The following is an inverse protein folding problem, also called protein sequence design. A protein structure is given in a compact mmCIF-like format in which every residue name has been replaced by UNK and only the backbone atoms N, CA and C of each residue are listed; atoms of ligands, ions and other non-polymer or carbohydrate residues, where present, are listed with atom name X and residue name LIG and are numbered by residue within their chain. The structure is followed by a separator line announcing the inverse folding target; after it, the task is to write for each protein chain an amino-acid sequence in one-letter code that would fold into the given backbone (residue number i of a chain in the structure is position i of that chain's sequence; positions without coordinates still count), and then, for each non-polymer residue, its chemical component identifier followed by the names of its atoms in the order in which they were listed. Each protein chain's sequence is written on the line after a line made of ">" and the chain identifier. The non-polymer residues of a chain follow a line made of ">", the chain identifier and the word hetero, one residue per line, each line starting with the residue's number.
data_IF_452435732810
#
_entry.id   IF_452435732810
#
_cell.length_a   1.000
_cell.length_b   1.000
_cell.length_c   1.000
_cell.angle_alpha   90.00
_cell.angle_beta   90.00
_cell.angle_gamma   90.00
#
_symmetry.space_group_name_H-M   'P 1'
#
loop_
_entity.id
_entity.type
_entity.pdbx_description
1 polymer ?
#
# COMPACT_ATOMS: atom_id res chain seq x y z
N UNK A 1 25.73 59.54 20.83
CA UNK A 1 24.50 60.61 20.38
C UNK A 1 23.30 59.46 20.54
N UNK A 2 22.58 60.36 20.97
CA UNK A 2 21.08 59.24 21.56
C UNK A 2 20.23 59.10 20.47
N UNK A 3 19.53 57.82 20.64
CA UNK A 3 17.71 57.69 21.64
C UNK A 3 17.77 56.19 21.94
N UNK A 4 17.69 56.28 23.63
CA UNK A 4 16.81 54.58 23.65
C UNK A 4 15.31 55.24 23.23
N UNK A 5 15.04 54.27 22.60
CA UNK A 5 13.64 53.75 22.50
C UNK A 5 12.81 52.51 23.44
N UNK A 6 11.70 52.79 24.28
CA UNK A 6 11.71 51.98 25.36
C UNK A 6 10.72 50.62 24.59
N UNK A 7 10.76 49.18 24.88
CA UNK A 7 10.12 47.95 24.76
C UNK A 7 10.60 47.10 25.73
N UNK A 8 9.48 46.63 26.47
CA UNK A 8 9.50 45.93 28.07
C UNK A 8 9.87 44.49 26.95
N UNK A 9 10.92 43.86 27.40
CA UNK A 9 10.96 42.57 28.00
C UNK A 9 12.02 41.46 27.85
N UNK A 10 12.74 41.08 28.79
CA UNK A 10 14.20 40.91 28.83
C UNK A 10 14.10 39.48 28.28
N UNK A 11 14.74 39.39 27.21
CA UNK A 11 15.17 38.23 26.36
C UNK A 11 16.65 38.05 26.25
N UNK A 12 17.92 37.90 26.41
CA UNK A 12 19.07 37.85 25.91
C UNK A 12 19.08 35.84 25.41
N UNK A 13 19.50 36.03 23.85
CA UNK A 13 19.44 34.63 23.89
C UNK A 13 21.23 34.51 23.71
N UNK A 14 21.58 33.46 24.24
CA UNK A 14 22.88 32.79 24.07
C UNK A 14 22.77 31.54 23.55
N UNK A 15 23.36 31.05 22.42
CA UNK A 15 23.22 29.50 21.98
C UNK A 15 24.54 29.36 22.26
N UNK A 16 24.59 28.17 23.27
CA UNK A 16 25.52 27.19 23.06
C UNK A 16 25.02 25.52 23.44
N UNK A 17 25.37 24.56 22.82
CA UNK A 17 25.10 23.42 22.24
C UNK A 17 24.92 22.36 23.64
N UNK A 18 24.07 21.05 23.24
CA UNK A 18 23.82 20.02 24.10
C UNK A 18 23.40 20.56 25.52
N UNK A 19 22.06 19.87 25.51
CA UNK A 19 21.25 19.28 27.00
C UNK A 19 20.74 20.71 27.54
N UNK A 20 19.36 21.11 27.23
CA UNK A 20 18.22 21.67 27.93
C UNK A 20 18.19 20.92 29.01
N UNK A 21 19.17 20.88 30.65
CA UNK A 21 17.78 21.14 32.32
C UNK A 21 17.45 22.63 32.48
N UNK A 22 16.36 22.10 32.48
CA UNK A 22 15.31 23.21 33.20
C UNK A 22 15.96 23.08 34.83
N UNK A 23 16.60 24.08 34.97
CA UNK A 23 16.49 24.90 36.77
C UNK A 23 15.85 25.66 36.54
N UNK A 24 14.63 24.97 37.73
CA UNK A 24 13.44 26.15 37.83
C UNK A 24 13.91 26.96 39.40
N UNK A 25 13.70 28.44 39.16
CA UNK A 25 14.42 29.11 40.02
C UNK A 25 13.63 28.91 41.13
N UNK A 26 14.11 29.17 42.54
CA UNK A 26 13.35 29.08 43.50
C UNK A 26 13.69 30.43 44.46
N UNK A 27 12.49 31.55 44.66
CA UNK A 27 11.75 32.58 45.02
C UNK A 27 10.96 32.46 46.15
N UNK A 28 11.02 33.34 47.43
CA UNK A 28 9.70 32.66 48.44
C UNK A 28 8.60 33.32 48.48
N UNK A 29 7.49 32.66 48.95
CA UNK A 29 6.98 33.89 50.32
C UNK A 29 5.41 32.82 50.94
N UNK A 30 5.49 32.82 52.23
CA UNK A 30 4.59 32.81 52.94
C UNK A 30 3.48 32.62 53.25
N UNK A 31 2.63 31.42 53.06
CA UNK A 31 1.00 31.27 53.53
C UNK A 31 1.05 30.04 54.38
N UNK A 32 0.43 30.41 55.33
CA UNK A 32 -0.18 29.80 56.13
C UNK A 32 -0.66 28.37 55.80
N UNK A 33 -0.14 27.21 56.63
CA UNK A 33 -0.84 26.19 56.98
C UNK A 33 -2.38 26.28 57.19
N UNK A 34 -3.55 25.79 56.33
CA UNK A 34 -4.25 25.12 56.48
C UNK A 34 -4.51 23.24 55.57
N UNK A 35 -4.51 22.64 57.41
CA UNK A 35 -4.68 21.49 56.99
C UNK A 35 -6.00 20.90 55.75
N UNK A 36 -6.04 20.47 54.89
CA UNK A 36 -6.38 19.93 54.14
C UNK A 36 -5.92 18.46 54.03
N UNK A 37 -6.87 17.81 54.28
CA UNK A 37 -6.25 16.39 54.66
C UNK A 37 -4.94 15.59 53.20
N UNK A 38 -3.81 16.26 53.76
CA UNK A 38 -2.85 14.99 52.76
C UNK A 38 -3.03 14.07 53.68
N UNK A 39 -3.90 12.86 52.89
CA UNK A 39 -3.93 12.04 53.31
C UNK A 39 -2.83 10.91 52.62
N UNK A 40 -2.03 10.28 53.41
CA UNK A 40 -0.77 9.55 52.17
C UNK A 40 -0.91 8.92 51.56
N UNK A 41 -2.13 8.36 52.14
CA UNK A 41 -2.92 7.00 51.08
C UNK A 41 -2.91 7.20 50.26
N UNK A 42 -4.18 8.43 49.70
CA UNK A 42 -4.70 8.80 48.59
C UNK A 42 -3.18 9.65 47.25
N UNK A 43 -2.20 9.92 48.01
CA UNK A 43 -1.13 10.52 47.32
C UNK A 43 -0.36 9.00 46.52
N UNK A 44 -0.62 8.36 47.48
CA UNK A 44 0.31 6.70 47.39
C UNK A 44 -0.72 5.89 45.91
N UNK A 45 -1.89 6.28 46.26
CA UNK A 45 -3.26 5.50 45.20
C UNK A 45 -3.26 6.53 43.74
N UNK A 46 -2.76 8.01 43.73
CA UNK A 46 -2.72 8.55 42.49
C UNK A 46 -1.28 8.45 41.79
N UNK A 47 -0.40 7.86 42.83
CA UNK A 47 1.04 7.76 42.02
C UNK A 47 1.31 6.35 41.57
N UNK A 48 0.55 5.02 42.30
CA UNK A 48 -0.05 4.07 41.90
C UNK A 48 -0.84 3.86 40.32
N UNK A 49 -1.95 4.53 40.88
CA UNK A 49 -2.91 4.79 39.43
C UNK A 49 -2.40 5.20 38.61
N UNK A 50 -1.27 6.42 38.33
CA UNK A 50 -0.36 7.17 37.59
C UNK A 50 0.77 5.87 36.69
N UNK A 51 1.39 5.11 37.51
CA UNK A 51 2.19 4.10 37.29
C UNK A 51 1.67 2.85 36.11
N UNK A 52 0.49 3.13 37.01
CA UNK A 52 -0.36 1.64 35.97
C UNK A 52 -0.72 2.51 34.72
N UNK A 53 -1.43 3.50 34.57
CA UNK A 53 -1.68 4.21 33.45
C UNK A 53 -0.15 4.18 32.07
N UNK A 54 0.86 4.52 32.89
CA UNK A 54 1.88 4.30 32.01
C UNK A 54 2.11 3.56 31.72
N UNK A 55 2.44 2.41 32.57
CA UNK A 55 2.59 0.92 31.90
C UNK A 55 1.50 0.44 31.10
N UNK A 56 -0.12 0.54 31.00
CA UNK A 56 -0.93 0.72 30.19
C UNK A 56 -0.04 1.30 29.00
N UNK A 57 -0.38 2.66 29.31
CA UNK A 57 0.43 2.87 27.57
C UNK A 57 1.60 2.76 27.18
N UNK A 58 2.31 2.08 27.90
CA UNK A 58 3.96 1.67 27.42
C UNK A 58 3.38 -0.15 26.76
N UNK A 59 2.24 -1.10 27.22
CA UNK A 59 1.83 -2.15 27.20
C UNK A 59 0.55 -1.84 25.83
N UNK A 60 0.08 -1.12 25.31
CA UNK A 60 -0.62 -0.56 24.37
C UNK A 60 0.33 -0.76 22.68
N UNK A 61 -0.44 -1.56 21.86
CA UNK A 61 0.64 -1.45 20.74
C UNK A 61 0.08 -0.05 20.12
N UNK A 62 1.02 0.00 19.22
CA UNK A 62 1.14 1.40 18.65
C UNK A 62 0.47 1.68 17.65
N UNK A 63 -0.41 0.94 17.25
CA UNK A 63 -1.41 1.59 16.58
C UNK A 63 -2.73 1.57 17.05
N UNK A 64 -2.77 1.32 18.44
CA UNK A 64 -4.02 1.40 19.35
C UNK A 64 -4.43 2.54 18.71
N UNK A 65 -4.58 3.77 19.10
CA UNK A 65 -5.06 4.95 18.57
C UNK A 65 -5.80 5.06 17.19
N UNK A 66 -5.02 4.54 15.85
CA UNK A 66 -5.88 4.32 14.50
C UNK A 66 -6.36 3.25 14.88
N UNK A 67 -6.65 2.12 15.34
CA UNK A 67 -7.78 1.30 15.32
C UNK A 67 -8.54 1.67 15.91
N UNK A 68 -9.04 2.67 17.27
CA UNK A 68 -9.94 3.45 18.06
C UNK A 68 -10.52 4.25 17.05
N UNK A 69 -9.63 5.04 16.72
CA UNK A 69 -10.55 5.99 15.62
C UNK A 69 -10.98 5.59 14.40
N UNK A 70 -10.64 4.12 13.93
CA UNK A 70 -10.81 3.22 12.81
C UNK A 70 -12.53 2.84 13.64
N UNK A 71 -12.32 1.92 14.54
CA UNK A 71 -13.91 1.82 15.61
C UNK A 71 -14.93 2.91 15.78
N UNK A 72 -14.61 4.35 16.17
CA UNK A 72 -15.32 5.26 16.33
C UNK A 72 -15.57 5.71 14.86
N UNK A 73 -14.96 5.68 13.79
CA UNK A 73 -15.58 5.59 12.42
C UNK A 73 -16.69 4.62 12.02
N UNK A 74 -16.54 3.66 11.92
CA UNK A 74 -17.04 2.34 11.92
C UNK A 74 -18.55 2.85 12.48
N UNK A 75 -18.60 2.62 14.25
CA UNK A 75 -19.77 3.38 14.67
C UNK A 75 -20.79 4.50 14.08
N UNK A 76 -20.27 5.29 13.94
CA UNK A 76 -20.71 6.37 13.59
C UNK A 76 -21.11 6.32 11.76
N UNK A 77 -20.68 5.70 11.37
CA UNK A 77 -20.76 5.31 9.59
C UNK A 77 -22.43 4.62 10.03
N UNK A 78 -21.89 3.50 10.68
CA UNK A 78 -23.55 2.53 10.87
C UNK A 78 -24.57 3.39 11.82
N UNK A 79 -24.55 4.37 12.81
CA UNK A 79 -25.39 5.36 12.84
C UNK A 79 -26.22 6.14 11.88
N UNK A 80 -25.13 6.87 10.80
CA UNK A 80 -25.78 7.38 9.57
C UNK A 80 -26.22 6.58 8.74
N UNK A 81 -26.13 5.15 8.48
CA UNK A 81 -27.03 4.66 7.94
C UNK A 81 -28.33 4.38 8.38
N UNK A 82 -28.19 3.71 9.51
CA UNK A 82 -29.61 3.86 10.27
C UNK A 82 -30.32 4.85 10.47
N UNK A 83 -30.16 6.12 10.49
CA UNK A 83 -30.69 7.54 10.23
C UNK A 83 -31.25 7.17 9.27
N UNK A 84 -30.42 7.44 7.68
CA UNK A 84 -30.92 7.56 6.57
C UNK A 84 -31.87 6.56 5.72
N UNK A 85 -31.69 5.31 6.83
CA UNK A 85 -32.41 4.61 6.65
C UNK A 85 -34.32 4.48 6.84
N UNK A 86 -34.04 5.53 8.42
CA UNK A 86 -35.25 5.81 8.93
C UNK A 86 -35.67 6.90 8.29
N UNK A 87 -35.34 7.72 8.31
CA UNK A 87 -35.75 8.93 7.02
C UNK A 87 -36.23 8.02 5.62
N UNK A 88 -36.03 6.99 5.14
CA UNK A 88 -36.31 6.54 3.26
C UNK A 88 -35.30 6.93 2.80
N UNK A 89 -34.01 7.66 2.91
CA UNK A 89 -33.17 7.76 2.23
C UNK A 89 -31.90 7.21 1.77
N UNK A 90 -31.77 6.69 0.74
CA UNK A 90 -30.45 5.62 0.43
C UNK A 90 -28.82 6.52 0.90
N UNK A 91 -28.12 6.03 1.80
CA UNK A 91 -27.46 6.37 2.35
C UNK A 91 -26.32 6.77 1.58
N UNK A 92 -25.74 6.10 0.59
CA UNK A 92 -24.58 6.00 -0.58
C UNK A 92 -24.86 7.54 -1.27
N UNK A 93 -26.37 8.00 -1.87
CA UNK A 93 -26.21 9.28 -1.92
C UNK A 93 -26.52 10.00 -1.46
N UNK A 94 -26.86 10.30 0.33
CA UNK A 94 -26.75 11.44 0.91
C UNK A 94 -25.19 11.26 0.98
N UNK A 95 -24.26 10.53 1.46
CA UNK A 95 -22.76 10.29 0.96
C UNK A 95 -22.08 11.51 0.41
N UNK A 96 -22.33 10.49 -0.90
CA UNK A 96 -21.76 10.95 -2.20
C UNK A 96 -22.19 12.61 -2.33
N UNK A 97 -23.00 13.20 -1.46
CA UNK A 97 -23.25 14.89 -1.90
C UNK A 97 -22.62 15.79 -1.29
N UNK A 98 -22.09 14.79 0.12
CA UNK A 98 -21.50 16.01 0.94
C UNK A 98 -19.94 15.54 0.39
N UNK A 99 -19.28 15.09 -0.32
CA UNK A 99 -18.01 14.81 -0.82
C UNK A 99 -17.97 16.00 -1.44
N UNK A 100 -17.09 16.54 -1.38
CA UNK A 100 -16.24 18.32 -1.69
C UNK A 100 -15.61 17.60 -3.07
N UNK A 101 -15.62 18.52 -4.23
CA UNK A 101 -15.05 18.15 -5.30
C UNK A 101 -13.42 17.94 -5.30
N UNK A 102 -12.35 18.27 -3.93
CA UNK A 102 -11.21 17.71 -4.10
C UNK A 102 -11.14 16.53 -3.13
N UNK A 103 -11.98 17.07 -2.47
CA UNK A 103 -11.88 15.29 -1.71
C UNK A 103 -12.38 14.14 -2.73
N UNK A 104 -13.13 14.13 -3.67
CA UNK A 104 -13.60 13.33 -4.64
C UNK A 104 -12.49 13.68 -5.74
N UNK A 105 -11.47 14.61 -6.29
CA UNK A 105 -9.92 14.18 -6.88
C UNK A 105 -8.60 13.43 -6.17
N UNK A 106 -8.83 13.48 -4.73
CA UNK A 106 -7.80 13.22 -4.06
C UNK A 106 -8.49 12.10 -4.06
N UNK A 107 -9.72 11.09 -3.87
CA UNK A 107 -10.16 10.14 -3.96
C UNK A 107 -9.69 9.23 -4.64
N UNK A 108 -9.97 9.83 -6.19
CA UNK A 108 -9.95 9.64 -7.66
C UNK A 108 -8.31 9.24 -7.84
N UNK A 109 -7.24 10.13 -7.15
CA UNK A 109 -5.99 10.05 -7.26
C UNK A 109 -5.72 8.50 -6.56
N UNK A 110 -6.43 8.24 -4.93
CA UNK A 110 -5.71 7.26 -4.46
C UNK A 110 -6.20 5.82 -5.10
N UNK A 111 -7.31 5.89 -5.93
CA UNK A 111 -7.73 4.51 -6.44
C UNK A 111 -6.55 4.48 -7.34
N UNK A 112 -6.41 2.52 -7.51
CA UNK A 112 -5.57 2.31 -7.97
C UNK A 112 -5.75 1.46 -9.45
N UNK A 113 -4.90 2.17 -10.70
CA UNK A 113 -5.23 1.98 -11.84
C UNK A 113 -5.33 0.35 -11.42
N UNK A 114 -6.33 -0.27 -12.54
CA UNK A 114 -7.02 -2.00 -12.74
C UNK A 114 -6.34 -1.92 -14.17
N UNK A 115 -5.75 -3.28 -13.91
CA UNK A 115 -5.18 -3.73 -15.31
C UNK A 115 -6.04 -5.01 -15.65
N UNK A 116 -6.62 -5.43 -15.83
CA UNK A 116 -7.44 -6.84 -15.51
C UNK A 116 -6.55 -7.87 -16.77
N UNK A 117 -6.98 -8.76 -16.62
CA UNK A 117 -6.60 -9.65 -17.99
C UNK A 117 -7.67 -9.47 -19.17
N UNK A 118 -7.47 -9.39 -20.05
CA UNK A 118 -8.88 -9.36 -20.70
C UNK A 118 -8.97 -10.69 -22.08
N UNK A 119 -7.57 -11.97 -22.30
CA UNK A 119 -7.41 -12.93 -22.42
C UNK A 119 -6.28 -12.71 -23.47
N UNK A 120 -6.45 -14.00 -24.44
CA UNK A 120 -5.27 -14.04 -25.10
C UNK A 120 -6.31 -13.70 -26.77
N UNK A 121 -6.16 -12.67 -27.17
CA UNK A 121 -6.24 -12.42 -28.72
C UNK A 121 -5.38 -12.11 -29.86
N UNK A 122 -3.95 -11.75 -29.41
CA UNK A 122 -2.66 -11.80 -30.27
C UNK A 122 -1.76 -12.10 -29.69
N UNK A 123 -0.30 -12.53 -30.42
CA UNK A 123 0.70 -12.83 -29.82
C UNK A 123 1.70 -10.85 -29.76
N UNK A 124 1.02 -10.27 -30.62
CA UNK A 124 1.58 -8.58 -30.18
C UNK A 124 0.86 -8.27 -29.47
N UNK A 125 -0.52 -7.74 -29.12
CA UNK A 125 -0.91 -7.42 -27.76
C UNK A 125 -0.06 -8.51 -26.73
N UNK A 126 -0.24 -9.30 -26.70
CA UNK A 126 0.53 -9.72 -25.29
C UNK A 126 1.83 -9.74 -25.16
N UNK A 127 2.63 -9.27 -26.48
CA UNK A 127 4.10 -8.93 -26.07
C UNK A 127 4.34 -7.22 -25.84
N UNK A 128 2.77 -6.36 -26.15
CA UNK A 128 3.12 -4.79 -26.31
C UNK A 128 2.92 -4.53 -24.59
N UNK A 129 1.91 -5.68 -23.75
CA UNK A 129 1.30 -5.51 -22.34
C UNK A 129 2.73 -6.07 -21.67
N UNK A 130 3.82 -6.95 -22.05
CA UNK A 130 4.25 -7.62 -21.17
C UNK A 130 5.77 -6.16 -21.52
N UNK A 131 5.69 -5.84 -22.64
CA UNK A 131 6.47 -4.80 -22.81
C UNK A 131 6.28 -3.19 -22.29
N UNK A 132 5.06 -2.62 -21.93
CA UNK A 132 4.64 -1.84 -21.05
C UNK A 132 4.77 -1.60 -19.58
N UNK A 133 4.48 -3.49 -19.13
CA UNK A 133 4.78 -4.00 -17.71
C UNK A 133 6.39 -3.54 -17.45
N UNK A 134 7.26 -4.02 -18.57
CA UNK A 134 9.02 -4.03 -18.37
C UNK A 134 9.24 -2.51 -18.07
N UNK A 135 8.91 -1.75 -18.83
CA UNK A 135 9.11 -0.20 -19.27
C UNK A 135 8.46 0.58 -17.68
N UNK A 136 7.43 0.26 -17.13
CA UNK A 136 6.99 0.96 -16.06
C UNK A 136 8.18 0.34 -14.87
N UNK A 137 8.44 -0.82 -14.67
CA UNK A 137 9.14 -1.49 -13.33
C UNK A 137 10.34 -0.86 -13.45
N UNK A 138 11.06 -0.51 -14.84
CA UNK A 138 12.82 0.23 -15.27
C UNK A 138 12.52 1.64 -14.25
N UNK A 139 13.76 1.56 -13.95
CA UNK A 139 14.02 3.04 -12.71
C UNK A 139 15.35 3.60 -13.15
N UNK A 140 15.04 4.58 -14.26
CA UNK A 140 16.38 5.03 -14.82
C UNK A 140 17.13 5.41 -13.57
N UNK A 141 18.43 5.49 -13.24
CA UNK A 141 19.49 6.41 -12.29
C UNK A 141 19.87 7.19 -13.49
N UNK A 142 19.41 8.64 -12.53
CA UNK A 142 19.57 9.81 -13.47
C UNK A 142 21.43 9.98 -13.45
N UNK A 143 21.92 9.87 -12.14
CA UNK A 143 23.19 10.03 -11.82
C UNK A 143 24.16 9.53 -13.01
N UNK A 144 24.06 8.25 -13.19
CA UNK A 144 24.64 7.45 -13.88
C UNK A 144 24.70 8.22 -15.25
N UNK A 145 23.08 8.28 -16.00
CA UNK A 145 22.87 9.34 -16.65
C UNK A 145 23.37 10.15 -17.04
N UNK A 146 23.79 11.32 -16.65
CA UNK A 146 24.40 12.37 -16.06
C UNK A 146 26.39 12.47 -16.93
N UNK A 147 26.48 10.99 -15.78
CA UNK A 147 27.76 10.61 -15.96
C UNK A 147 28.44 10.43 -17.60
N UNK A 148 27.18 9.53 -17.95
CA UNK A 148 27.63 8.66 -19.34
C UNK A 148 27.84 10.04 -20.33
N UNK A 149 26.36 11.02 -20.11
CA UNK A 149 26.50 11.75 -20.78
C UNK A 149 27.75 13.03 -21.03
N UNK A 150 28.21 13.51 -20.13
CA UNK A 150 29.45 14.33 -19.66
C UNK A 150 30.80 13.66 -20.35
N UNK A 151 30.67 11.94 -20.35
CA UNK A 151 31.98 11.03 -20.82
C UNK A 151 31.69 10.72 -22.21
N UNK A 152 30.32 10.57 -23.24
CA UNK A 152 30.63 10.46 -24.51
C UNK A 152 30.13 12.23 -25.48
N UNK A 153 29.62 12.88 -24.38
CA UNK A 153 29.98 14.44 -24.88
C UNK A 153 28.78 14.95 -25.92
N UNK A 154 28.76 15.12 -27.28
CA UNK A 154 28.04 15.26 -28.26
C UNK A 154 27.51 14.35 -28.89
N UNK A 155 28.35 13.16 -28.95
CA UNK A 155 28.25 11.76 -29.49
C UNK A 155 26.70 11.26 -28.83
N UNK A 156 26.44 12.03 -27.86
CA UNK A 156 25.22 10.63 -26.44
C UNK A 156 24.28 11.29 -27.20
N UNK A 157 23.59 12.22 -28.23
CA UNK A 157 22.36 12.32 -28.64
C UNK A 157 21.86 11.26 -30.33
N UNK A 158 23.12 10.92 -30.70
CA UNK A 158 23.64 10.08 -31.46
C UNK A 158 22.83 10.75 -32.86
N UNK A 159 23.63 11.67 -33.49
CA UNK A 159 23.40 12.52 -34.79
C UNK A 159 24.19 11.63 -36.06
N UNK A 160 23.12 12.22 -37.24
CA UNK A 160 22.92 11.27 -38.97
C UNK A 160 24.07 10.89 -39.11
N UNK A 161 25.35 11.37 -38.41
CA UNK A 161 27.16 11.17 -38.93
C UNK A 161 27.57 10.51 -37.77
N UNK A 162 27.50 9.95 -36.10
CA UNK A 162 27.96 9.65 -34.83
C UNK A 162 28.01 8.12 -34.96
N UNK A 163 29.08 7.86 -35.24
CA UNK A 163 29.79 7.04 -34.41
C UNK A 163 29.34 6.57 -33.05
N UNK A 164 29.11 5.79 -32.15
CA UNK A 164 28.40 5.67 -31.09
C UNK A 164 29.11 4.35 -31.01
N UNK A 165 29.27 3.17 -31.33
CA UNK A 165 29.87 1.84 -31.28
C UNK A 165 31.12 1.81 -31.05
N UNK A 166 31.47 1.31 -29.47
CA UNK A 166 32.54 1.19 -28.68
C UNK A 166 32.97 2.19 -28.48
N UNK A 167 32.11 3.23 -28.10
CA UNK A 167 32.65 4.19 -26.61
C UNK A 167 32.24 4.31 -25.63
N UNK A 168 30.96 3.20 -25.43
CA UNK A 168 30.23 2.62 -24.20
C UNK A 168 30.59 1.63 -23.82
N UNK A 169 31.20 0.98 -22.96
CA UNK A 169 31.19 -0.20 -21.85
C UNK A 169 30.71 -0.24 -20.88
N UNK A 170 29.43 -1.38 -20.71
CA UNK A 170 28.68 -2.24 -19.34
C UNK A 170 29.45 -2.47 -18.62
N UNK A 171 28.96 -1.15 -17.87
CA UNK A 171 29.19 -1.73 -16.19
C UNK A 171 28.76 -3.33 -15.61
N UNK A 172 29.34 -3.84 -15.13
CA UNK A 172 29.23 -5.08 -14.38
C UNK A 172 28.12 -5.22 -13.77
N UNK A 173 27.99 -4.03 -12.93
CA UNK A 173 26.85 -4.05 -12.09
C UNK A 173 25.28 -3.94 -13.42
N UNK A 174 25.03 -3.17 -14.19
CA UNK A 174 24.38 -3.09 -15.33
C UNK A 174 24.28 -4.53 -15.76
N UNK A 175 25.03 -5.19 -16.23
CA UNK A 175 24.93 -6.45 -16.43
C UNK A 175 24.26 -7.55 -15.57
N UNK A 176 24.64 -7.41 -14.88
CA UNK A 176 23.91 -7.94 -13.67
C UNK A 176 22.37 -7.70 -13.00
N UNK A 177 22.08 -6.55 -13.44
CA UNK A 177 20.64 -5.91 -13.38
C UNK A 177 19.89 -6.17 -14.34
N UNK A 178 20.35 -6.92 -15.73
CA UNK A 178 19.75 -6.84 -16.62
C UNK A 178 19.73 -8.48 -17.06
N UNK A 179 20.69 -9.32 -15.96
CA UNK A 179 19.79 -11.00 -16.14
C UNK A 179 19.30 -11.16 -14.86
N UNK A 180 19.30 -10.27 -13.49
CA UNK A 180 18.39 -10.16 -12.75
C UNK A 180 16.76 -9.93 -13.65
N UNK A 181 16.55 -9.11 -14.08
CA UNK A 181 15.03 -9.12 -14.78
C UNK A 181 14.93 -9.83 -15.92
N UNK A 182 15.94 -10.64 -16.92
CA UNK A 182 15.32 -11.55 -17.40
C UNK A 182 15.44 -13.12 -16.57
N UNK A 183 15.85 -13.28 -15.15
CA UNK A 183 15.52 -14.34 -14.54
C UNK A 183 14.03 -14.07 -13.75
N UNK A 184 13.57 -12.76 -13.61
CA UNK A 184 12.20 -12.41 -13.46
C UNK A 184 11.09 -12.52 -14.32
N UNK A 185 11.79 -12.89 -15.73
CA UNK A 185 10.91 -12.75 -16.78
C UNK A 185 10.43 -14.00 -17.22
N UNK A 186 11.66 -15.11 -16.76
CA UNK A 186 11.84 -16.73 -17.15
C UNK A 186 10.42 -17.26 -16.04
N UNK A 187 10.78 -16.75 -15.09
CA UNK A 187 10.14 -17.06 -13.86
C UNK A 187 8.68 -16.67 -13.84
N UNK A 188 8.31 -15.86 -14.27
CA UNK A 188 6.94 -15.34 -14.85
C UNK A 188 6.05 -15.95 -15.84
N UNK A 189 7.00 -16.64 -16.96
CA UNK A 189 6.48 -17.06 -17.94
C UNK A 189 6.35 -18.76 -18.01
N UNK A 190 7.01 -19.15 -16.78
CA UNK A 190 6.89 -20.68 -16.28
C UNK A 190 5.31 -20.69 -15.23
N UNK A 191 5.11 -19.02 -14.32
CA UNK A 191 4.04 -19.06 -13.78
C UNK A 191 2.65 -19.21 -14.93
N UNK A 192 2.64 -18.93 -16.02
CA UNK A 192 1.73 -18.52 -16.90
C UNK A 192 0.62 -19.30 -16.63
N UNK A 193 0.64 -20.72 -16.85
CA UNK A 193 -0.12 -21.78 -16.71
C UNK A 193 0.07 -22.09 -15.18
N UNK A 194 -0.59 -22.26 -14.55
CA UNK A 194 -1.46 -22.27 -13.34
C UNK A 194 -2.02 -23.86 -13.18
N UNK A 195 -1.21 -24.91 -12.32
CA UNK A 195 -1.95 -26.27 -12.37
C UNK A 195 -3.14 -25.31 -11.13
N UNK A 196 -4.64 -26.50 -11.71
CA UNK A 196 -5.80 -26.83 -10.65
C UNK A 196 -5.05 -27.85 -9.60
N UNK A 197 -5.84 -27.49 -8.48
CA UNK A 197 -5.69 -28.72 -7.54
C UNK A 197 -6.85 -29.75 -8.32
N UNK A 198 -6.43 -30.67 -8.15
CA UNK A 198 -6.96 -32.14 -8.23
C UNK A 198 -7.90 -32.03 -6.62
N UNK A 199 -9.22 -32.81 -7.28
CA UNK A 199 -10.27 -32.93 -6.19
C UNK A 199 -10.36 -34.59 -6.53
N UNK A 200 -10.13 -35.42 -5.69
CA UNK A 200 -10.10 -36.78 -5.47
C UNK A 200 -11.58 -37.09 -5.05
N UNK A 201 -12.70 -36.43 -5.22
CA UNK A 201 -13.93 -37.08 -5.09
C UNK A 201 -14.60 -36.95 -5.98
N UNK A 202 -14.01 -36.20 -7.50
CA UNK A 202 -14.25 -36.41 -8.67
C UNK A 202 -14.62 -37.56 -9.32
N UNK A 203 -15.97 -38.03 -10.22
CA UNK A 203 -15.86 -38.67 -11.02
C UNK A 203 -14.97 -39.25 -12.32
N UNK A 204 -14.18 -40.36 -12.20
CA UNK A 204 -13.13 -40.59 -12.79
C UNK A 204 -13.39 -40.92 -14.30
N UNK A 205 -13.62 -40.59 -14.94
CA UNK A 205 -13.88 -40.42 -16.73
C UNK A 205 -12.60 -40.89 -17.47
N UNK A 206 -11.36 -41.23 -16.81
CA UNK A 206 -9.94 -41.56 -17.65
C UNK A 206 -9.26 -42.58 -17.01
N UNK A 207 -8.30 -43.45 -17.62
CA UNK A 207 -7.60 -44.05 -17.34
C UNK A 207 -5.68 -43.55 -17.16
N UNK A 208 -5.60 -42.78 -18.06
CA UNK A 208 -4.31 -41.90 -17.97
C UNK A 208 -4.58 -40.54 -18.22
N UNK A 209 -2.99 -39.54 -17.51
CA UNK A 209 -2.93 -38.33 -17.44
C UNK A 209 -3.40 -37.52 -18.96
N UNK A 210 -2.93 -38.54 -20.12
CA UNK A 210 -3.01 -38.05 -21.64
C UNK A 210 -4.40 -38.17 -21.73
N UNK A 211 -5.43 -39.03 -21.53
CA UNK A 211 -6.90 -39.03 -21.34
C UNK A 211 -7.45 -38.13 -20.94
N UNK A 212 -7.05 -37.94 -19.57
CA UNK A 212 -7.35 -36.86 -18.69
C UNK A 212 -7.13 -35.45 -19.43
N UNK A 213 -6.45 -35.12 -19.77
CA UNK A 213 -6.48 -33.69 -20.76
C UNK A 213 -6.92 -33.52 -22.08
N UNK A 214 -7.23 -35.19 -22.84
CA UNK A 214 -8.13 -35.21 -23.84
C UNK A 214 -9.52 -34.54 -23.57
N UNK A 215 -9.86 -35.47 -22.67
CA UNK A 215 -11.61 -35.16 -22.03
C UNK A 215 -11.60 -33.87 -21.76
N UNK A 216 -10.91 -33.39 -20.53
CA UNK A 216 -10.48 -32.02 -20.23
C UNK A 216 -10.53 -30.89 -21.73
N UNK A 217 -10.15 -31.29 -22.67
CA UNK A 217 -10.45 -30.65 -23.59
C UNK A 217 -11.42 -30.88 -24.60
N UNK A 218 -12.33 -31.86 -24.91
CA UNK A 218 -13.35 -32.18 -25.58
C UNK A 218 -14.31 -31.57 -24.61
N UNK A 219 -13.95 -31.69 -23.00
CA UNK A 219 -14.77 -30.76 -22.03
C UNK A 219 -15.63 -29.46 -22.31
N UNK A 220 -14.18 -28.67 -22.54
CA UNK A 220 -14.22 -27.22 -23.11
C UNK A 220 -14.99 -26.66 -24.37
N UNK A 221 -14.75 -27.49 -24.91
CA UNK A 221 -15.54 -27.05 -26.83
C UNK A 221 -16.72 -27.88 -26.84
N UNK A 222 -17.40 -28.91 -26.47
CA UNK A 222 -18.55 -30.18 -26.31
C UNK A 222 -19.15 -30.29 -25.44
N UNK A 223 -18.64 -29.51 -23.97
CA UNK A 223 -19.66 -29.87 -22.86
C UNK A 223 -20.72 -28.81 -22.71
N UNK A 224 -20.79 -27.18 -23.09
CA UNK A 224 -22.12 -26.63 -23.52
C UNK A 224 -23.00 -27.37 -23.75
N UNK A 225 -22.67 -28.11 -25.21
CA UNK A 225 -23.69 -28.99 -26.49
C UNK A 225 -24.12 -30.16 -25.90
N UNK A 226 -23.20 -30.78 -25.04
CA UNK A 226 -23.94 -31.76 -24.51
C UNK A 226 -23.96 -32.39 -23.12
N UNK A 227 -24.68 -31.19 -22.40
CA UNK A 227 -24.91 -30.73 -21.05
C UNK A 227 -26.22 -31.80 -20.53
N UNK A 228 -27.32 -31.60 -21.83
CA UNK A 228 -28.42 -32.93 -22.00
C UNK A 228 -27.86 -34.06 -22.12
N UNK A 229 -27.18 -34.72 -22.43
CA UNK A 229 -27.08 -36.01 -22.68
C UNK A 229 -25.81 -36.35 -21.30
N UNK A 230 -25.61 -35.94 -21.03
CA UNK A 230 -24.82 -35.76 -19.60
C UNK A 230 -26.03 -36.05 -18.47
N UNK A 231 -27.04 -35.55 -18.39
CA UNK A 231 -27.87 -35.02 -17.23
C UNK A 231 -28.82 -36.72 -17.79
N UNK A 232 -29.16 -36.63 -18.83
CA UNK A 232 -29.72 -38.30 -19.01
C UNK A 232 -29.02 -39.15 -18.57
N UNK A 233 -27.90 -39.38 -18.91
CA UNK A 233 -26.58 -40.27 -18.79
C UNK A 233 -26.66 -40.49 -16.66
N UNK A 234 -27.06 -39.32 -16.17
CA UNK A 234 -27.06 -39.50 -14.43
C UNK A 234 -28.38 -39.45 -13.86
N UNK A 235 -28.97 -39.45 -15.16
CA UNK A 235 -30.93 -39.73 -14.49
C UNK A 235 -31.01 -41.02 -15.10
N UNK A 236 -30.05 -42.18 -15.74
CA UNK A 236 -30.17 -43.51 -15.65
C UNK A 236 -30.66 -43.42 -17.70
N UNK A 237 -30.43 -42.66 -17.91
CA UNK A 237 -31.22 -42.79 -19.40
C UNK A 237 -32.44 -43.33 -20.01
N UNK A 238 -32.93 -42.26 -18.33
CA UNK A 238 -34.82 -42.33 -18.66
C UNK A 238 -34.72 -40.98 -19.78
N UNK A 239 -35.72 -40.92 -20.87
CA UNK A 239 -35.98 -39.80 -21.97
C UNK A 239 -37.00 -39.26 -21.01
#
# INVERSE_FOLDING_TARGET
>A
MWLVCVDTQHRWRFVFGYKLVYVRAMLPSRLVHTSGDYCPNEARQLNHQEVVEEDKRNNLPTNWEARKRKAEWILQDEEKKKEAEERGENYDRVKLLHVEAVEAERLERKKKKKNPDQGFADYEQATFRQYNRLINNMKPDMAQYEYQKEKVGDAFYGGRNTILHGLHEDSKEGIDHMVEDLEKIITKREKYSRRRMHNDDADIDYINERNMNFNKKLERYYGEYTTEIKQNLERGTAV
#
